data_IF_472747402408
#
_entry.id   IF_472747402408
#
_cell.length_a   1.000
_cell.length_b   1.000
_cell.length_c   1.000
_cell.angle_alpha   90.00
_cell.angle_beta   90.00
_cell.angle_gamma   90.00
#
_symmetry.space_group_name_H-M   'P 1'
#
loop_
_entity.id
_entity.type
_entity.pdbx_description
1 polymer ?
#
# COMPACT_ATOMS: atom_id res chain seq x y z
N UNK A 1 -5.81 4.42 30.83
CA UNK A 1 -5.88 4.95 29.64
C UNK A 1 -4.90 3.56 28.88
N UNK A 2 -5.07 3.54 27.24
CA UNK A 2 -4.49 2.34 27.16
C UNK A 2 -3.95 2.61 26.07
N UNK A 3 -2.65 2.76 25.91
CA UNK A 3 -1.72 3.02 25.16
C UNK A 3 -1.62 1.89 23.91
N UNK A 4 -2.17 2.44 22.28
CA UNK A 4 -2.27 1.23 21.50
C UNK A 4 -0.72 1.91 20.63
N UNK A 5 -0.51 1.11 19.84
CA UNK A 5 0.04 1.20 18.71
C UNK A 5 -0.50 0.55 17.51
N UNK A 6 -0.12 0.76 16.42
CA UNK A 6 -0.26 0.74 14.84
C UNK A 6 -0.03 -1.22 14.96
N UNK A 7 -0.24 -2.08 14.21
CA UNK A 7 -0.12 -3.32 14.00
C UNK A 7 0.36 -4.04 12.52
N UNK A 8 -0.82 -3.88 12.27
CA UNK A 8 -0.77 -4.35 10.75
C UNK A 8 -2.03 -3.51 10.16
N UNK A 9 -2.44 -3.82 8.74
CA UNK A 9 -3.58 -4.16 7.49
C UNK A 9 -3.68 -5.22 7.28
N UNK A 10 -4.59 -5.53 7.21
CA UNK A 10 -5.21 -7.02 6.36
C UNK A 10 -6.31 -6.37 5.24
N UNK A 11 -5.83 -6.99 3.76
CA UNK A 11 -6.10 -7.03 3.52
C UNK A 11 -7.07 -8.40 2.48
N UNK A 12 -8.24 -8.30 2.07
CA UNK A 12 -8.75 -9.64 1.21
C UNK A 12 -7.99 -9.54 -0.44
N UNK A 13 -7.28 -10.73 -0.77
CA UNK A 13 -6.90 -10.76 -2.21
C UNK A 13 -7.49 -11.59 -3.08
N UNK A 14 -7.93 -11.67 -3.93
CA UNK A 14 -7.86 -13.04 -5.16
C UNK A 14 -7.28 -13.42 -5.51
N UNK A 15 -5.92 -13.31 -5.59
CA UNK A 15 -4.71 -14.34 -6.32
C UNK A 15 -3.36 -13.40 -5.28
N UNK A 16 -3.28 -14.15 -4.45
CA UNK A 16 -1.85 -13.90 -3.18
C UNK A 16 -0.88 -13.72 -3.99
N UNK A 17 -0.48 -14.55 -4.37
CA UNK A 17 0.74 -14.42 -5.62
C UNK A 17 0.91 -13.34 -6.01
N UNK A 18 -0.65 -13.02 -7.37
CA UNK A 18 -0.35 -11.42 -8.02
C UNK A 18 0.44 -10.42 -7.07
N UNK A 19 -0.65 -10.22 -6.07
CA UNK A 19 -0.54 -8.94 -4.90
C UNK A 19 0.84 -9.27 -4.04
N UNK A 20 1.57 -10.24 -3.84
CA UNK A 20 2.78 -10.35 -3.44
C UNK A 20 3.60 -9.81 -4.31
N UNK A 21 3.46 -10.24 -5.56
CA UNK A 21 4.63 -10.27 -6.32
C UNK A 21 4.62 -8.36 -6.28
N UNK A 22 3.04 -7.71 -6.32
CA UNK A 22 2.92 -6.01 -6.58
C UNK A 22 3.49 -5.32 -5.37
N UNK A 23 3.34 -6.00 -4.24
CA UNK A 23 4.16 -4.74 -2.94
C UNK A 23 5.24 -5.30 -3.12
N UNK A 24 6.07 -6.50 -3.63
CA UNK A 24 7.66 -6.68 -3.42
C UNK A 24 8.37 -5.87 -4.42
N UNK A 25 7.56 -5.63 -5.54
CA UNK A 25 8.19 -5.08 -6.49
C UNK A 25 7.90 -3.65 -6.37
N UNK A 26 6.51 -3.07 -6.30
CA UNK A 26 6.36 -1.58 -5.97
C UNK A 26 6.30 -0.72 -4.88
N UNK A 27 6.35 -1.48 -4.02
CA UNK A 27 6.41 -0.50 -2.70
C UNK A 27 7.88 -1.53 -2.10
N UNK A 28 8.11 -2.22 -2.86
CA UNK A 28 9.63 -3.00 -2.25
C UNK A 28 9.58 -3.27 -0.75
N UNK A 29 8.46 -3.54 -0.36
CA UNK A 29 8.38 -4.88 0.91
C UNK A 29 9.33 -6.15 1.32
N UNK A 30 9.25 -6.45 2.33
CA UNK A 30 9.70 -7.82 2.26
C UNK A 30 9.16 -8.59 3.04
N UNK A 31 9.03 -10.12 2.21
CA UNK A 31 7.76 -11.11 2.94
C UNK A 31 8.55 -11.34 4.44
N UNK A 32 7.93 -11.69 5.35
CA UNK A 32 8.13 -12.35 6.23
C UNK A 32 6.97 -13.40 6.92
N UNK A 33 8.15 -14.40 7.60
CA UNK A 33 7.35 -15.69 8.28
C UNK A 33 5.95 -15.18 8.67
N UNK A 34 4.53 -16.36 8.01
CA UNK A 34 3.25 -15.84 9.36
C UNK A 34 3.77 -17.02 10.16
N UNK A 35 3.57 -16.34 11.43
CA UNK A 35 4.26 -17.21 12.62
C UNK A 35 2.72 -17.42 13.07
N UNK A 36 0.93 -16.86 13.16
CA UNK A 36 0.04 -17.21 13.90
C UNK A 36 -0.54 -18.13 13.51
N UNK A 37 -0.50 -18.16 12.02
CA UNK A 37 -1.08 -19.80 11.56
C UNK A 37 -0.66 -20.70 10.16
N UNK A 38 -1.35 -20.95 9.90
CA UNK A 38 -0.45 -22.43 8.96
C UNK A 38 -2.15 -22.17 8.19
N UNK A 39 -2.57 -21.33 7.38
CA UNK A 39 -3.16 -20.39 6.73
C UNK A 39 -2.16 -20.03 5.24
N UNK A 40 -3.12 -19.83 4.18
CA UNK A 40 -2.12 -19.34 3.00
C UNK A 40 -2.42 -17.53 3.11
N UNK A 41 -2.41 -17.04 4.22
CA UNK A 41 -1.67 -15.83 4.39
C UNK A 41 -0.92 -15.04 4.62
N UNK A 42 -0.37 -14.65 3.38
CA UNK A 42 1.14 -13.74 3.64
C UNK A 42 0.89 -12.72 4.19
N UNK A 43 2.77 -12.89 5.04
CA UNK A 43 2.92 -11.04 5.22
C UNK A 43 3.56 -10.33 5.17
N UNK A 44 3.88 -9.08 5.01
CA UNK A 44 4.82 -8.30 4.01
C UNK A 44 5.16 -7.99 5.38
N UNK A 45 6.74 -7.49 5.97
CA UNK A 45 7.14 -6.02 6.67
C UNK A 45 6.94 -4.53 5.94
N UNK A 46 6.32 -3.86 6.67
CA UNK A 46 6.36 -2.26 6.46
C UNK A 46 7.84 -1.84 7.19
N UNK A 47 7.85 -1.20 8.08
CA UNK A 47 8.81 -0.71 8.49
C UNK A 47 8.32 -0.74 10.33
N UNK A 48 9.75 -0.95 11.48
CA UNK A 48 9.30 -0.66 12.89
C UNK A 48 8.04 -1.57 13.17
N UNK A 49 8.50 -2.88 12.78
CA UNK A 49 7.38 -4.14 12.99
C UNK A 49 6.11 -3.85 12.70
N UNK A 50 5.74 -2.92 11.94
CA UNK A 50 4.41 -2.76 11.14
C UNK A 50 4.06 -4.12 10.16
N UNK A 51 3.76 -4.54 9.55
CA UNK A 51 2.97 -5.16 8.60
C UNK A 51 1.94 -5.03 7.83
N UNK A 52 1.57 -5.89 6.70
CA UNK A 52 1.06 -5.95 5.67
C UNK A 52 -0.05 -7.50 5.53
N UNK A 53 -1.04 -8.22 5.46
CA UNK A 53 -1.34 -9.29 5.90
C UNK A 53 -2.17 -9.10 4.67
N UNK A 54 -1.87 -10.31 3.64
CA UNK A 54 -2.47 -10.46 2.82
C UNK A 54 -3.00 -11.93 2.37
N UNK A 55 -4.74 -11.58 2.57
CA UNK A 55 -5.29 -13.00 2.82
C UNK A 55 -6.09 -13.34 1.64
N UNK A 56 -6.19 -14.63 1.32
CA UNK A 56 -6.42 -15.04 0.17
C UNK A 56 -8.01 -15.03 0.16
N UNK A 57 -8.80 -14.99 -0.59
CA UNK A 57 -10.18 -14.90 -0.92
C UNK A 57 -10.96 -14.77 -2.29
N UNK A 58 -10.43 -15.62 -2.70
CA UNK A 58 -10.56 -16.09 -4.69
C UNK A 58 -11.84 -15.74 -4.87
N UNK A 59 -12.63 -16.06 -4.52
CA UNK A 59 -14.55 -15.82 -4.29
C UNK A 59 -14.82 -14.62 -3.70
N UNK A 60 -14.30 -13.75 -3.52
CA UNK A 60 -14.69 -12.80 -2.72
C UNK A 60 -14.83 -11.76 -3.53
N UNK A 61 -16.38 -10.34 -3.64
CA UNK A 61 -16.30 -9.33 -4.17
C UNK A 61 -15.52 -8.63 -3.27
N UNK A 62 -14.37 -7.69 -3.87
CA UNK A 62 -13.70 -6.76 -3.53
C UNK A 62 -14.05 -5.38 -4.43
N UNK A 63 -15.00 -4.89 -3.19
CA UNK A 63 -15.67 -2.98 -3.50
C UNK A 63 -14.33 -2.09 -2.88
N UNK A 64 -13.90 -1.24 -3.28
CA UNK A 64 -12.84 -0.57 -2.95
C UNK A 64 -13.33 1.04 -3.23
N UNK A 65 -12.87 2.04 -2.35
CA UNK A 65 -13.44 3.47 -2.58
C UNK A 65 -11.87 4.43 -2.24
N UNK A 66 -11.96 5.66 -2.75
CA UNK A 66 -10.59 6.25 -2.43
C UNK A 66 -10.25 6.48 -0.98
N UNK A 67 -11.57 6.76 -0.35
CA UNK A 67 -11.39 7.74 0.46
C UNK A 67 -11.51 6.48 1.71
N UNK A 68 -11.16 5.24 1.83
CA UNK A 68 -10.87 3.90 2.54
C UNK A 68 -9.10 3.42 1.95
N UNK A 69 -8.35 4.31 2.42
CA UNK A 69 -6.89 3.84 1.84
C UNK A 69 -5.88 3.78 3.01
N UNK A 70 -4.89 3.10 2.70
CA UNK A 70 -3.60 3.52 3.90
C UNK A 70 -2.22 4.18 3.44
N UNK A 71 -1.63 5.07 3.93
CA UNK A 71 -0.93 6.00 3.75
C UNK A 71 0.69 5.45 4.53
N UNK A 72 1.42 5.31 3.51
CA UNK A 72 2.89 5.04 3.80
C UNK A 72 3.50 6.37 3.66
N UNK A 73 4.97 6.75 4.33
CA UNK A 73 5.53 7.76 4.43
C UNK A 73 6.71 7.63 3.60
N UNK A 74 7.45 8.26 3.13
CA UNK A 74 9.00 8.34 2.37
C UNK A 74 9.46 9.60 2.32
N UNK A 75 10.68 9.75 2.50
CA UNK A 75 11.47 10.98 2.77
C UNK A 75 12.08 11.18 0.86
N UNK A 76 11.71 10.14 0.64
CA UNK A 76 12.22 10.09 -1.25
C UNK A 76 11.19 9.88 -2.11
N UNK A 77 10.17 10.89 -1.78
CA UNK A 77 8.90 10.33 -2.77
C UNK A 77 9.23 10.52 -4.07
N UNK A 78 9.80 12.00 -4.37
CA UNK A 78 10.60 12.10 -6.34
C UNK A 78 11.08 11.09 -6.62
N UNK A 79 11.68 9.86 -5.79
CA UNK A 79 12.51 9.31 -6.45
C UNK A 79 11.86 7.17 -6.39
N UNK A 80 10.36 7.58 -5.65
CA UNK A 80 9.59 6.56 -5.70
C UNK A 80 8.38 7.09 -7.00
N UNK A 81 7.83 8.12 -6.90
CA UNK A 81 7.22 8.74 -8.20
C UNK A 81 8.06 7.93 -9.72
N UNK A 82 9.19 8.01 -9.69
CA UNK A 82 10.17 7.68 -10.80
C UNK A 82 10.20 6.17 -10.91
N UNK A 83 10.00 5.58 -9.92
CA UNK A 83 10.10 4.08 -9.81
C UNK A 83 8.62 3.18 -10.12
N UNK A 84 7.64 4.26 -9.80
CA UNK A 84 6.30 4.00 -10.29
C UNK A 84 6.39 4.10 -11.94
N UNK A 85 6.75 5.30 -12.41
CA UNK A 85 6.63 5.69 -13.46
C UNK A 85 7.58 4.37 -14.82
N UNK A 86 8.82 3.91 -13.86
CA UNK A 86 9.50 2.98 -14.93
C UNK A 86 8.42 1.68 -14.72
N UNK A 87 7.90 1.47 -14.13
CA UNK A 87 7.47 0.56 -13.41
C UNK A 87 5.88 0.70 -13.87
N UNK A 88 5.12 1.21 -14.96
CA UNK A 88 4.00 1.77 -15.22
C UNK A 88 3.04 1.89 -14.55
N UNK A 89 3.27 2.02 -13.24
CA UNK A 89 2.09 2.12 -12.54
C UNK A 89 1.13 3.41 -12.45
N UNK A 90 0.37 3.39 -12.54
CA UNK A 90 -0.35 4.62 -12.78
C UNK A 90 -1.02 5.40 -11.53
N UNK A 91 -0.56 6.12 -11.41
CA UNK A 91 -0.63 7.24 -10.19
C UNK A 91 -2.01 8.80 -9.93
N UNK A 92 -2.12 9.20 -9.45
CA UNK A 92 -2.50 10.82 -9.51
C UNK A 92 -2.55 11.27 -8.15
N UNK A 93 -3.02 12.25 -8.22
CA UNK A 93 -3.72 13.01 -6.95
C UNK A 93 -5.51 12.52 -6.27
N UNK A 94 -5.25 13.45 -5.59
CA UNK A 94 -7.04 13.04 -5.10
C UNK A 94 -8.10 13.26 -6.04
N UNK A 95 -7.88 14.41 -6.99
CA UNK A 95 -8.73 14.53 -7.81
C UNK A 95 -8.79 13.32 -9.24
N UNK A 96 -7.91 12.33 -9.13
CA UNK A 96 -7.75 12.04 -10.23
C UNK A 96 -6.79 12.44 -11.72
N UNK A 97 -6.45 13.45 -11.11
CA UNK A 97 -5.57 13.77 -12.30
C UNK A 97 -4.32 12.61 -12.60
N UNK A 98 -4.40 12.22 -13.55
CA UNK A 98 -3.30 11.01 -14.20
C UNK A 98 -2.15 12.03 -13.87
N UNK A 99 -0.88 11.16 -13.45
CA UNK A 99 0.65 11.88 -13.30
C UNK A 99 0.86 12.71 -12.60
N UNK A 100 -0.08 13.35 -11.44
CA UNK A 100 0.03 14.28 -11.01
C UNK A 100 0.07 14.31 -9.49
N UNK A 101 1.26 14.83 -8.96
CA UNK A 101 1.00 15.30 -6.97
C UNK A 101 0.27 16.24 -6.81
N UNK A 102 0.19 15.91 -5.27
CA UNK A 102 -0.68 17.03 -5.06
C UNK A 102 0.53 17.82 -3.65
N UNK A 103 0.46 19.34 -3.42
CA UNK A 103 1.12 19.13 -2.51
C UNK A 103 -0.46 20.26 -1.51
N UNK A 104 -0.19 19.44 -0.20
CA UNK A 104 -0.95 20.33 0.69
C UNK A 104 -0.93 21.54 1.22
N UNK A 105 -1.60 22.41 2.08
CA UNK A 105 -1.07 23.24 3.01
C UNK A 105 0.03 23.71 3.72
N UNK A 106 0.28 22.51 4.09
CA UNK A 106 1.39 22.44 4.90
C UNK A 106 2.60 21.51 4.45
N UNK A 107 2.72 22.07 2.87
CA UNK A 107 3.87 21.78 1.71
C UNK A 107 4.04 20.20 1.90
N UNK A 108 3.14 19.23 2.36
CA UNK A 108 3.35 17.85 2.23
C UNK A 108 2.80 17.42 1.29
N UNK A 109 3.68 16.68 0.42
CA UNK A 109 3.15 16.56 -1.03
C UNK A 109 2.68 14.75 -1.06
N UNK A 110 1.89 14.68 -1.85
CA UNK A 110 1.04 12.89 -1.64
C UNK A 110 0.67 12.49 -3.19
N UNK A 111 1.22 11.44 -3.25
CA UNK A 111 0.19 10.98 -4.05
C UNK A 111 -0.53 9.30 -4.21
N UNK A 112 -1.70 9.22 -5.00
CA UNK A 112 -2.41 7.85 -4.99
C UNK A 112 -2.21 6.88 -5.73
N UNK A 113 -2.39 5.69 -5.65
CA UNK A 113 -2.41 4.46 -6.42
C UNK A 113 -3.36 3.48 -5.85
N UNK A 114 -3.46 2.41 -7.19
CA UNK A 114 -4.08 1.20 -6.43
C UNK A 114 -3.43 -0.23 -7.05
N UNK A 115 -3.68 -1.11 -5.69
CA UNK A 115 -2.86 -2.11 -6.06
C UNK A 115 -3.78 -3.34 -7.05
N UNK A 116 -3.35 -4.24 -7.34
CA UNK A 116 -3.89 -5.21 -7.80
C UNK A 116 -5.53 -5.59 -7.85
N UNK A 117 -5.92 -5.58 -7.01
CA UNK A 117 -7.37 -5.56 -6.46
C UNK A 117 -8.10 -4.65 -6.28
N UNK A 118 -7.83 -3.26 -6.59
CA UNK A 118 -8.09 -1.49 -5.97
C UNK A 118 -8.20 -0.88 -4.85
N UNK A 119 -7.66 -1.74 -4.36
CA UNK A 119 -7.09 -0.91 -3.00
C UNK A 119 -6.00 0.45 -3.07
N UNK A 120 -6.83 1.19 -2.36
CA UNK A 120 -5.87 2.63 -2.88
C UNK A 120 -5.17 2.70 -1.64
N UNK A 121 -3.62 3.18 -1.99
CA UNK A 121 -2.52 3.44 -1.25
C UNK A 121 -2.07 4.97 -1.44
N UNK A 122 -1.96 5.43 -0.15
CA UNK A 122 -1.57 7.01 -0.65
C UNK A 122 -0.07 6.84 -0.27
N UNK A 123 1.02 8.01 -0.91
CA UNK A 123 1.80 7.82 -0.40
C UNK A 123 2.78 9.20 -0.02
N UNK A 124 2.85 9.85 0.83
CA UNK A 124 3.09 11.01 0.98
C UNK A 124 4.53 11.32 2.05
N UNK A 125 5.27 12.52 1.71
CA UNK A 125 6.58 13.08 2.64
C UNK A 125 6.61 13.75 3.70
N UNK A 126 5.32 12.87 4.41
CA UNK A 126 4.97 13.58 6.26
C UNK A 126 5.98 12.84 6.94
N UNK A 127 7.61 13.40 6.76
CA UNK A 127 8.04 12.19 7.87
C UNK A 127 8.81 12.91 8.97
#
# INVERSE_FOLDING_TARGET
>A
MHPFSFNHIALSVKDVNESIDFYKKVLQLTEIKNTASNSKTRWLSISEGKQLHLIPRPDAEIKTNKAVHFALATASLHTFIKHLEELKVEYSDWLDTPDKDYIRKDGIVQIYFQDPNGYWIEINNDI
#
